data_IF_849661187986
#
_entry.id   IF_849661187986
#
_cell.length_a   1.000
_cell.length_b   1.000
_cell.length_c   1.000
_cell.angle_alpha   90.00
_cell.angle_beta   90.00
_cell.angle_gamma   90.00
#
_symmetry.space_group_name_H-M   'P 1'
#
loop_
_entity.id
_entity.type
_entity.pdbx_description
1 polymer ?
#
# COMPACT_ATOMS: atom_id res chain seq x y z
N UNK A 1 -19.43 -12.58 74.55
CA UNK A 1 -20.82 -12.40 75.35
C UNK A 1 -20.50 -10.85 74.78
N UNK A 2 -21.57 -10.06 74.40
CA UNK A 2 -22.14 -8.87 73.51
C UNK A 2 -21.64 -8.41 72.39
N UNK A 3 -21.86 -8.56 72.02
CA UNK A 3 -23.37 -7.44 71.22
C UNK A 3 -23.13 -6.54 70.43
N UNK A 4 -23.41 -6.41 69.00
CA UNK A 4 -23.80 -5.08 67.91
C UNK A 4 -23.72 -3.93 68.63
N UNK A 5 -24.10 -2.70 67.30
CA UNK A 5 -25.21 -2.39 66.36
C UNK A 5 -24.27 -1.86 65.17
N UNK A 6 -24.82 -2.02 63.82
CA UNK A 6 -24.89 -1.26 62.93
C UNK A 6 -25.74 -0.05 63.11
N UNK A 7 -25.14 1.22 62.61
CA UNK A 7 -26.31 1.76 61.36
C UNK A 7 -25.63 2.24 60.00
N UNK A 8 -26.00 1.59 59.07
CA UNK A 8 -27.22 2.65 58.22
C UNK A 8 -26.89 3.78 57.85
N UNK A 9 -26.50 3.60 56.39
CA UNK A 9 -27.08 4.78 55.47
C UNK A 9 -26.24 6.75 54.95
N UNK A 10 -25.49 6.55 54.30
CA UNK A 10 -25.74 7.23 53.09
C UNK A 10 -25.37 7.34 51.67
N UNK A 11 -26.25 7.19 50.66
CA UNK A 11 -26.39 7.74 49.57
C UNK A 11 -25.94 8.94 49.28
N UNK A 12 -24.59 9.43 48.26
CA UNK A 12 -24.45 10.53 47.69
C UNK A 12 -23.70 10.52 46.57
N UNK A 13 -24.89 10.37 45.44
CA UNK A 13 -24.00 10.13 44.30
C UNK A 13 -23.61 11.46 43.56
N UNK A 14 -21.99 11.30 43.66
CA UNK A 14 -21.03 11.64 43.37
C UNK A 14 -20.25 11.87 41.57
N UNK A 15 -20.70 12.62 40.69
CA UNK A 15 -20.63 12.00 39.45
C UNK A 15 -19.64 13.02 39.17
N UNK A 16 -18.18 12.77 39.29
CA UNK A 16 -16.71 12.81 38.64
C UNK A 16 -16.28 12.63 37.63
N UNK A 17 -16.28 12.93 36.96
CA UNK A 17 -15.40 12.49 35.04
C UNK A 17 -13.70 13.31 35.82
N UNK A 18 -13.04 11.67 35.55
CA UNK A 18 -11.74 11.21 35.46
C UNK A 18 -11.64 11.83 34.11
N UNK A 19 -10.46 12.28 34.03
CA UNK A 19 -9.52 12.53 32.34
C UNK A 19 -9.03 11.22 32.80
N UNK A 20 -9.80 10.41 31.63
CA UNK A 20 -8.63 9.37 31.16
C UNK A 20 -7.15 9.64 30.85
N UNK A 21 -6.42 9.63 31.80
CA UNK A 21 -4.90 9.72 31.28
C UNK A 21 -4.21 8.41 30.53
N UNK A 22 -4.12 8.70 29.26
CA UNK A 22 -3.82 8.00 28.58
C UNK A 22 -2.56 7.99 28.34
N UNK A 23 -1.71 6.94 29.12
CA UNK A 23 -0.38 6.13 29.31
C UNK A 23 -0.56 5.36 27.67
N UNK A 24 0.73 6.60 26.70
CA UNK A 24 0.99 6.11 25.86
C UNK A 24 2.20 5.61 26.17
N UNK A 25 2.22 4.05 26.37
CA UNK A 25 3.61 3.17 26.17
C UNK A 25 4.17 3.30 24.90
N UNK A 26 5.02 3.77 25.11
CA UNK A 26 6.15 3.58 23.80
C UNK A 26 6.63 2.73 24.04
N UNK A 27 6.82 1.42 23.39
CA UNK A 27 7.28 0.54 22.89
C UNK A 27 8.56 1.16 22.17
N UNK A 28 9.90 0.69 22.63
CA UNK A 28 10.99 0.90 22.08
C UNK A 28 10.45 0.36 20.57
N UNK A 29 11.19 1.13 19.66
CA UNK A 29 11.05 0.52 18.34
C UNK A 29 12.72 0.21 18.10
N UNK A 30 12.64 -0.78 18.08
CA UNK A 30 13.92 -1.91 17.22
C UNK A 30 14.28 -1.32 16.25
N UNK A 31 15.44 -0.15 16.15
CA UNK A 31 15.55 0.67 15.20
C UNK A 31 16.49 -0.54 14.74
N UNK A 32 15.71 -1.61 13.72
CA UNK A 32 16.67 -1.66 12.79
C UNK A 32 17.34 -1.17 12.04
N UNK A 33 18.80 -1.33 12.28
CA UNK A 33 19.80 -0.21 11.49
C UNK A 33 19.41 -0.93 9.72
N UNK A 34 18.88 -0.32 9.26
CA UNK A 34 19.35 -0.55 7.92
C UNK A 34 20.13 0.18 7.43
N UNK A 35 21.38 -0.63 6.95
CA UNK A 35 22.10 0.30 6.25
C UNK A 35 21.89 1.25 5.54
N UNK A 36 22.76 2.75 6.02
CA UNK A 36 22.91 3.84 5.68
C UNK A 36 23.01 4.14 3.82
N UNK A 37 21.60 3.25 3.31
CA UNK A 37 21.80 4.27 1.85
C UNK A 37 21.36 4.97 1.99
N UNK A 38 22.29 6.54 2.08
CA UNK A 38 22.02 7.72 2.28
C UNK A 38 20.97 8.20 0.94
N UNK A 39 19.88 7.62 1.75
CA UNK A 39 18.57 8.81 0.83
C UNK A 39 18.94 9.81 0.72
N UNK A 40 19.46 10.52 -0.15
CA UNK A 40 19.37 11.99 -0.37
C UNK A 40 18.14 12.72 -0.44
N UNK A 41 17.34 13.30 0.41
CA UNK A 41 16.08 13.88 0.68
C UNK A 41 15.56 15.09 -0.46
N UNK A 42 16.66 14.89 -0.89
CA UNK A 42 15.75 16.01 -2.77
C UNK A 42 15.81 14.87 -4.01
N UNK A 43 15.72 13.87 -3.82
CA UNK A 43 15.53 12.88 -5.03
C UNK A 43 14.43 12.19 -4.58
N UNK A 44 12.97 12.47 -4.08
CA UNK A 44 12.23 12.19 -3.80
C UNK A 44 10.85 12.84 -5.19
N UNK A 45 11.05 13.12 -5.94
CA UNK A 45 10.63 13.41 -7.39
C UNK A 45 10.75 11.64 -7.87
N UNK A 46 9.94 11.50 -7.13
CA UNK A 46 9.68 9.73 -7.57
C UNK A 46 9.02 10.36 -9.30
N UNK A 47 9.12 8.93 -9.97
CA UNK A 47 8.70 8.62 -10.91
C UNK A 47 6.60 8.93 -10.87
N UNK A 48 6.30 10.31 -12.33
CA UNK A 48 5.04 10.47 -11.82
C UNK A 48 4.00 8.65 -12.08
N UNK A 49 2.95 9.20 -11.05
CA UNK A 49 2.04 7.95 -10.85
C UNK A 49 1.50 7.15 -12.58
N UNK A 50 1.71 8.55 -13.14
CA UNK A 50 1.41 8.12 -14.51
C UNK A 50 2.57 6.90 -15.60
N UNK A 51 3.77 6.99 -14.93
CA UNK A 51 4.49 6.16 -15.50
C UNK A 51 4.58 4.67 -15.40
N UNK A 52 4.60 3.18 -16.20
CA UNK A 52 4.72 2.04 -15.37
C UNK A 52 5.53 1.54 -16.50
N UNK A 53 6.78 1.25 -15.62
CA UNK A 53 7.70 -0.18 -16.13
C UNK A 53 7.43 -1.68 -15.66
N UNK A 54 7.46 -2.03 -16.69
CA UNK A 54 6.66 -3.84 -16.68
C UNK A 54 8.31 -4.59 -17.19
N UNK A 55 8.52 -5.35 -16.27
CA UNK A 55 9.73 -6.32 -16.36
C UNK A 55 8.62 -7.64 -17.56
N UNK A 56 9.33 -7.99 -19.33
CA UNK A 56 8.49 -8.75 -20.03
C UNK A 56 9.00 -9.98 -19.44
N UNK A 57 10.93 -10.14 -19.14
CA UNK A 57 11.69 -11.24 -19.40
C UNK A 57 12.65 -10.67 -18.17
N UNK A 58 13.19 -12.00 -17.69
CA UNK A 58 14.57 -12.34 -17.37
C UNK A 58 15.02 -13.34 -17.95
N UNK A 59 16.87 -13.01 -18.23
CA UNK A 59 17.31 -14.15 -18.75
C UNK A 59 18.60 -13.91 -18.08
N UNK A 60 19.10 -15.20 -18.08
CA UNK A 60 18.79 -16.39 -18.05
C UNK A 60 18.02 -16.64 -16.63
N UNK A 61 17.22 -17.56 -16.94
CA UNK A 61 15.94 -18.45 -16.36
C UNK A 61 16.59 -19.19 -14.95
N UNK A 62 16.94 -18.69 -13.72
CA UNK A 62 17.36 -19.03 -12.83
C UNK A 62 16.51 -19.61 -11.84
N UNK A 63 16.55 -20.60 -11.51
CA UNK A 63 15.51 -20.91 -9.81
C UNK A 63 16.51 -20.01 -9.11
N UNK A 64 15.15 -19.16 -7.92
CA UNK A 64 16.12 -18.25 -7.02
C UNK A 64 16.31 -17.04 -7.34
N UNK A 65 16.47 -16.21 -8.52
CA UNK A 65 16.74 -15.39 -9.57
C UNK A 65 15.55 -14.37 -9.76
N UNK A 66 14.80 -13.19 -8.72
CA UNK A 66 13.92 -12.63 -8.99
C UNK A 66 14.36 -11.04 -8.95
N UNK A 67 13.49 -10.34 -9.99
CA UNK A 67 13.81 -9.24 -10.33
C UNK A 67 12.13 -8.41 -10.18
N UNK A 68 12.10 -6.91 -9.49
CA UNK A 68 11.07 -6.27 -9.84
C UNK A 68 11.21 -5.02 -9.88
N UNK A 69 10.20 -4.00 -10.29
CA UNK A 69 10.27 -2.59 -10.37
C UNK A 69 9.43 -2.45 -9.17
N UNK A 70 9.96 -1.10 -8.23
CA UNK A 70 9.41 -0.29 -7.25
C UNK A 70 9.25 0.79 -7.80
N UNK A 71 7.79 1.39 -7.00
CA UNK A 71 7.52 2.80 -7.16
C UNK A 71 7.60 3.19 -9.09
N UNK A 72 6.64 2.29 -9.31
CA UNK A 72 6.23 2.41 -10.68
C UNK A 72 7.04 2.42 -11.70
N UNK A 73 8.39 2.95 -11.88
CA UNK A 73 9.51 3.11 -13.04
C UNK A 73 10.55 3.42 -12.26
N UNK A 74 10.61 3.95 -11.01
CA UNK A 74 11.69 4.53 -10.25
C UNK A 74 13.36 3.28 -10.22
N UNK A 75 12.85 2.33 -9.53
CA UNK A 75 14.00 1.68 -8.71
C UNK A 75 13.37 0.00 -9.46
N UNK A 76 14.39 -0.84 -9.25
CA UNK A 76 14.51 -2.20 -9.41
C UNK A 76 15.26 -2.69 -8.14
N UNK A 77 14.53 -3.74 -7.83
CA UNK A 77 15.29 -4.46 -6.50
C UNK A 77 15.14 -6.26 -7.23
N UNK A 78 16.39 -6.38 -7.19
CA UNK A 78 17.33 -7.78 -7.33
C UNK A 78 16.82 -8.74 -6.10
N UNK A 79 16.34 -10.00 -5.89
CA UNK A 79 16.99 -10.97 -4.66
C UNK A 79 17.41 -12.40 -5.74
N UNK A 80 18.78 -12.50 -5.13
CA UNK A 80 19.75 -13.34 -5.43
C UNK A 80 19.66 -14.61 -4.17
N UNK A 81 18.68 -15.75 -4.48
CA UNK A 81 18.77 -16.77 -3.86
C UNK A 81 19.26 -18.44 -4.77
N UNK A 82 20.28 -17.75 -5.75
CA UNK A 82 20.52 -18.82 -6.63
C UNK A 82 21.86 -19.39 -6.63
N UNK A 83 22.15 -19.46 -5.19
CA UNK A 83 23.44 -19.81 -5.01
C UNK A 83 24.89 -19.44 -5.79
N UNK A 84 24.87 -18.64 -6.25
CA UNK A 84 25.84 -18.01 -7.56
C UNK A 84 25.94 -16.37 -7.07
N UNK A 85 26.69 -15.92 -8.05
CA UNK A 85 27.12 -14.48 -7.38
C UNK A 85 26.15 -13.61 -9.20
N UNK A 86 25.23 -12.97 -8.79
CA UNK A 86 24.74 -11.86 -10.01
C UNK A 86 25.18 -10.72 -9.66
N UNK A 87 25.51 -10.41 -11.29
CA UNK A 87 26.14 -9.23 -11.46
C UNK A 87 25.63 -8.57 -11.81
N UNK A 88 25.13 -6.84 -11.77
CA UNK A 88 24.53 -5.87 -12.51
C UNK A 88 25.74 -5.39 -13.31
N UNK A 89 25.36 -5.12 -14.44
CA UNK A 89 26.62 -4.48 -15.24
C UNK A 89 25.55 -2.64 -15.64
N UNK A 90 26.80 -1.68 -15.55
CA UNK A 90 25.92 -0.52 -15.63
C UNK A 90 25.97 0.13 -17.08
N UNK A 91 26.10 1.29 -17.09
CA UNK A 91 25.44 2.00 -18.30
C UNK A 91 26.39 1.65 -19.67
N UNK A 92 27.83 1.72 -19.57
CA UNK A 92 28.70 1.47 -20.25
C UNK A 92 29.31 -0.18 -20.54
N UNK A 93 28.48 -0.96 -19.67
CA UNK A 93 28.72 -2.82 -19.76
C UNK A 93 29.56 -2.73 -18.76
N UNK A 94 30.34 -1.70 -17.03
CA UNK A 94 31.31 -2.15 -16.61
C UNK A 94 30.66 -3.09 -15.35
N UNK A 95 31.11 -3.56 -14.65
CA UNK A 95 30.52 -4.08 -13.02
C UNK A 95 30.25 -3.07 -12.36
N UNK A 96 28.57 -2.63 -12.20
CA UNK A 96 28.04 -1.83 -11.21
C UNK A 96 28.16 -2.32 -10.18
N UNK A 97 27.19 -3.05 -9.96
CA UNK A 97 27.18 -3.94 -8.22
C UNK A 97 26.71 -5.21 -8.76
N UNK A 98 26.81 -6.51 -7.33
CA UNK A 98 27.16 -7.83 -7.68
C UNK A 98 26.22 -8.45 -5.80
N UNK A 99 25.41 -9.04 -6.42
CA UNK A 99 25.11 -10.02 -5.19
C UNK A 99 25.61 -11.40 -4.98
N UNK A 100 26.64 -11.35 -3.65
CA UNK A 100 27.20 -12.63 -3.82
C UNK A 100 26.50 -14.03 -3.55
N UNK A 101 26.67 -15.30 -3.40
CA UNK A 101 25.75 -16.46 -3.69
C UNK A 101 26.06 -16.35 -1.59
N UNK A 102 26.54 -15.81 -1.17
CA UNK A 102 26.08 -16.09 0.41
C UNK A 102 24.98 -14.41 0.94
N UNK A 103 24.66 -13.99 0.07
CA UNK A 103 23.74 -12.96 0.44
C UNK A 103 24.08 -11.60 0.64
N UNK A 104 25.94 -11.69 0.56
CA UNK A 104 26.74 -10.25 0.66
C UNK A 104 26.54 -9.30 -0.85
N UNK A 105 25.85 -8.23 -0.61
CA UNK A 105 25.73 -6.94 -1.79
C UNK A 105 26.72 -5.66 -1.77
N UNK A 106 27.08 -5.83 -2.70
CA UNK A 106 28.23 -5.13 -2.83
C UNK A 106 28.50 -4.26 -4.26
N UNK A 107 28.48 -2.69 -4.16
CA UNK A 107 28.62 -2.15 -5.18
C UNK A 107 30.46 -1.24 -5.76
N UNK A 108 30.04 -1.11 -6.70
CA UNK A 108 31.48 -0.87 -7.64
C UNK A 108 31.90 0.63 -7.73
N UNK A 109 32.24 1.49 -6.41
CA UNK A 109 33.06 3.09 -6.45
C UNK A 109 33.29 3.60 -7.56
N UNK A 110 34.27 2.47 -8.65
CA UNK A 110 34.47 3.05 -9.87
C UNK A 110 33.76 2.89 -10.96
N UNK A 111 32.51 2.51 -10.80
CA UNK A 111 31.48 2.66 -12.28
C UNK A 111 30.50 4.01 -12.13
N UNK A 112 30.29 4.49 -13.65
CA UNK A 112 29.62 5.65 -13.27
C UNK A 112 28.58 5.56 -12.93
N UNK A 113 28.02 4.03 -12.85
CA UNK A 113 26.37 3.77 -12.46
C UNK A 113 26.18 4.32 -11.85
N UNK A 114 27.30 3.86 -10.52
CA UNK A 114 27.26 4.35 -9.23
C UNK A 114 27.03 5.78 -8.78
N UNK A 115 27.39 6.91 -9.44
CA UNK A 115 27.19 8.33 -9.19
C UNK A 115 26.15 8.49 -10.44
N UNK A 116 25.62 7.95 -11.02
CA UNK A 116 24.69 8.55 -11.75
C UNK A 116 23.38 8.40 -11.71
N UNK A 117 23.38 7.07 -10.91
CA UNK A 117 21.85 6.33 -10.30
C UNK A 117 21.76 7.18 -8.86
N UNK A 118 22.33 7.82 -8.27
CA UNK A 118 22.02 8.84 -7.10
C UNK A 118 21.50 10.65 -7.40
N UNK A 119 21.15 10.34 -8.85
CA UNK A 119 20.14 11.62 -8.84
C UNK A 119 18.92 10.73 -10.29
N UNK A 120 17.69 11.50 -10.43
CA UNK A 120 16.78 10.76 -10.88
C UNK A 120 17.04 11.25 -12.81
N UNK A 121 17.57 12.64 -12.56
CA UNK A 121 17.75 12.55 -14.52
C UNK A 121 19.13 13.11 -14.25
N UNK A 122 20.35 12.13 -13.79
CA UNK A 122 21.33 11.80 -13.52
C UNK A 122 22.44 13.29 -13.91
N UNK A 123 21.73 14.39 -13.08
CA UNK A 123 22.33 15.59 -12.80
C UNK A 123 23.57 15.90 -11.84
N UNK A 124 24.37 14.59 -11.83
CA UNK A 124 25.44 14.58 -10.91
C UNK A 124 26.80 14.70 -11.75
N UNK A 125 28.09 15.10 -11.08
CA UNK A 125 29.07 15.02 -11.34
C UNK A 125 29.74 13.58 -11.14
N UNK A 126 30.00 12.54 -12.28
CA UNK A 126 31.22 11.61 -12.22
C UNK A 126 32.72 11.73 -12.22
N UNK A 127 33.15 11.20 -10.92
CA UNK A 127 34.42 11.75 -10.69
C UNK A 127 35.19 10.51 -11.72
N UNK A 128 36.57 11.57 -12.22
CA UNK A 128 37.39 11.24 -13.08
C UNK A 128 37.95 9.49 -13.40
N UNK A 129 37.92 9.21 -12.12
CA UNK A 129 38.44 7.91 -11.71
C UNK A 129 37.29 6.93 -12.01
N UNK A 130 35.91 6.96 -12.12
CA UNK A 130 35.38 6.37 -12.35
C UNK A 130 34.45 6.49 -13.53
N UNK A 131 35.31 5.13 -14.08
CA UNK A 131 35.05 4.77 -15.59
C UNK A 131 35.05 3.39 -15.70
N UNK A 132 34.07 3.11 -17.02
CA UNK A 132 34.05 1.83 -16.74
C UNK A 132 35.38 0.68 -17.62
N UNK A 133 36.78 1.31 -17.89
CA UNK A 133 37.89 0.52 -17.54
C UNK A 133 38.43 0.88 -16.25
N UNK A 134 37.98 1.22 -15.48
CA UNK A 134 38.72 1.28 -14.21
C UNK A 134 38.94 0.10 -13.32
N UNK A 135 39.51 -0.45 -12.60
CA UNK A 135 39.41 -1.61 -11.81
C UNK A 135 38.31 -1.67 -11.18
N UNK A 136 37.37 -2.67 -10.48
CA UNK A 136 36.21 -2.44 -10.14
C UNK A 136 37.07 -1.93 -8.29
N UNK A 137 36.22 -1.03 -7.69
CA UNK A 137 36.63 -0.58 -6.05
C UNK A 137 35.57 -1.20 -5.38
N UNK A 138 35.14 -2.51 -5.02
CA UNK A 138 33.81 -3.01 -4.50
C UNK A 138 33.86 -2.13 -2.93
N UNK A 139 32.37 -2.18 -2.43
CA UNK A 139 32.28 -1.71 -1.23
C UNK A 139 31.03 -2.44 -0.88
N UNK A 140 30.94 -3.17 0.69
CA UNK A 140 29.66 -3.64 0.54
C UNK A 140 28.88 -3.02 0.95
N UNK A 141 27.67 -2.89 0.78
CA UNK A 141 26.48 -1.98 0.80
C UNK A 141 25.29 -3.22 1.90
N UNK A 142 25.23 -4.45 2.16
CA UNK A 142 24.28 -5.45 2.47
C UNK A 142 24.70 -6.57 2.37
N UNK A 143 24.07 -7.42 2.82
CA UNK A 143 23.72 -8.83 3.24
C UNK A 143 22.90 -9.42 3.20
N UNK A 144 21.58 -9.15 2.82
CA UNK A 144 20.13 -9.99 2.70
C UNK A 144 20.11 -10.84 1.65
N UNK A 145 21.07 -10.15 1.00
CA UNK A 145 21.06 -10.90 -0.48
C UNK A 145 19.98 -9.87 -2.00
N UNK A 146 19.88 -8.99 -0.91
CA UNK A 146 18.63 -8.20 -2.03
C UNK A 146 19.45 -6.95 -2.06
N UNK A 147 19.62 -6.13 -3.38
CA UNK A 147 19.84 -5.18 -3.52
C UNK A 147 18.53 -4.07 -4.73
N UNK A 148 18.25 -2.96 -4.34
CA UNK A 148 17.25 -1.70 -4.83
C UNK A 148 18.14 -1.04 -5.14
N UNK A 149 18.14 -0.43 -6.56
CA UNK A 149 18.75 0.52 -7.08
C UNK A 149 17.87 1.61 -7.94
N UNK A 150 18.39 2.54 -8.10
CA UNK A 150 17.03 3.93 -9.33
C UNK A 150 17.92 3.30 -10.43
N UNK A 151 17.32 3.20 -11.51
CA UNK A 151 17.75 2.62 -12.96
C UNK A 151 17.21 3.53 -14.03
N UNK A 152 18.00 4.88 -14.48
CA UNK A 152 17.72 5.36 -15.61
C UNK A 152 17.18 4.80 -17.17
N UNK A 153 17.80 3.46 -17.41
CA UNK A 153 16.58 2.64 -18.18
C UNK A 153 15.91 2.68 -17.93
N UNK A 154 15.14 2.40 -16.61
CA UNK A 154 13.61 1.74 -16.73
C UNK A 154 12.71 2.90 -16.69
N UNK A 155 13.00 3.73 -16.15
CA UNK A 155 12.12 5.20 -16.49
C UNK A 155 12.54 6.43 -17.46
N UNK A 156 10.93 7.34 -17.53
CA UNK A 156 11.79 8.73 -18.49
C UNK A 156 12.18 9.65 -17.75
N UNK A 157 13.44 10.04 -18.84
CA UNK A 157 14.59 10.60 -18.37
C UNK A 157 13.85 12.40 -18.48
N UNK A 158 12.70 12.72 -18.49
CA UNK A 158 12.74 14.40 -18.97
C UNK A 158 11.52 14.75 -18.37
N UNK A 159 11.58 16.04 -17.66
CA UNK A 159 10.38 16.66 -17.37
C UNK A 159 9.27 16.96 -18.51
N UNK A 160 9.54 16.69 -19.82
CA UNK A 160 8.85 17.08 -20.45
C UNK A 160 7.69 15.54 -21.44
N UNK A 161 6.29 15.40 -21.38
CA UNK A 161 5.88 14.35 -21.62
C UNK A 161 6.38 14.05 -22.97
N UNK A 162 6.69 12.39 -22.64
CA UNK A 162 6.65 12.08 -24.03
C UNK A 162 5.94 12.08 -25.70
N UNK A 163 7.19 12.26 -26.61
CA UNK A 163 6.41 12.04 -27.78
C UNK A 163 5.25 11.37 -28.15
N UNK A 164 5.45 10.28 -27.56
CA UNK A 164 4.52 9.28 -27.83
C UNK A 164 3.38 9.60 -27.59
N UNK A 165 3.19 9.68 -26.02
CA UNK A 165 1.69 9.87 -25.72
C UNK A 165 1.07 11.41 -26.54
N UNK A 166 0.28 11.04 -27.29
CA UNK A 166 -0.26 11.80 -27.95
C UNK A 166 -1.53 12.49 -27.50
N UNK A 167 -2.43 11.23 -26.91
CA UNK A 167 -3.58 11.46 -25.25
C UNK A 167 -2.98 10.75 -24.41
N UNK A 168 -2.97 11.70 -23.34
CA UNK A 168 -3.26 11.33 -21.95
C UNK A 168 -4.00 10.39 -21.08
N UNK A 169 -5.72 10.19 -22.12
CA UNK A 169 -6.30 9.43 -21.18
C UNK A 169 -5.69 7.65 -22.23
N UNK A 170 -5.31 7.58 -22.98
CA UNK A 170 -4.51 6.38 -23.67
C UNK A 170 -3.17 5.92 -22.36
N UNK A 171 -3.67 4.50 -22.36
CA UNK A 171 -2.32 4.02 -22.01
C UNK A 171 -1.14 4.00 -23.60
N UNK A 172 0.22 3.94 -23.60
CA UNK A 172 1.20 3.92 -24.42
C UNK A 172 2.10 3.81 -24.02
N UNK A 173 2.55 2.87 -24.77
CA UNK A 173 4.01 2.59 -24.68
C UNK A 173 4.89 3.52 -25.00
N UNK A 174 6.18 3.60 -24.30
CA UNK A 174 7.21 4.95 -24.11
C UNK A 174 8.56 3.97 -25.15
N UNK A 175 8.80 3.02 -24.52
CA UNK A 175 10.29 2.49 -25.50
C UNK A 175 10.12 1.10 -24.69
N UNK A 176 10.98 0.28 -25.20
CA UNK A 176 11.83 -1.22 -24.29
C UNK A 176 13.19 -0.90 -23.44
N UNK A 177 13.15 -1.90 -22.73
CA UNK A 177 14.06 -1.13 -21.71
C UNK A 177 15.01 -2.69 -21.52
N UNK A 178 16.63 -2.44 -21.12
CA UNK A 178 17.21 -3.82 -21.12
C UNK A 178 18.02 -3.15 -20.13
N UNK A 179 18.22 -4.01 -18.69
CA UNK A 179 19.22 -4.41 -17.90
C UNK A 179 20.64 -5.28 -17.96
N UNK A 180 21.29 -5.25 -18.47
CA UNK A 180 22.52 -6.58 -18.33
C UNK A 180 22.76 -7.18 -17.25
N UNK A 181 22.69 -8.34 -17.31
CA UNK A 181 23.24 -9.10 -15.87
C UNK A 181 24.19 -10.10 -15.99
N UNK A 182 24.74 -10.26 -15.12
CA UNK A 182 25.56 -11.72 -15.46
C UNK A 182 25.07 -12.87 -13.81
N UNK A 183 24.62 -14.00 -14.34
CA UNK A 183 24.87 -14.78 -13.51
C UNK A 183 26.05 -15.85 -13.48
N UNK A 184 26.88 -15.95 -12.27
CA UNK A 184 28.26 -16.35 -12.60
C UNK A 184 28.81 -15.96 -13.99
N UNK A 185 29.55 -16.94 -14.60
CA UNK A 185 30.09 -16.51 -15.96
C UNK A 185 28.49 -16.46 -17.27
N UNK A 186 27.56 -16.30 -16.93
CA UNK A 186 26.23 -16.54 -17.94
C UNK A 186 25.67 -15.34 -17.47
N UNK A 187 26.33 -14.21 -19.19
CA UNK A 187 25.51 -13.15 -19.83
C UNK A 187 23.88 -13.36 -19.54
N UNK A 188 23.43 -12.29 -19.61
CA UNK A 188 21.83 -12.44 -20.19
C UNK A 188 21.15 -11.16 -19.23
N UNK A 189 20.20 -10.86 -19.24
CA UNK A 189 19.33 -9.53 -19.02
C UNK A 189 17.88 -9.54 -18.47
N UNK A 190 17.87 -8.39 -18.08
CA UNK A 190 15.73 -8.22 -17.54
C UNK A 190 15.91 -6.83 -18.56
N UNK A 191 14.83 -7.55 -19.04
CA UNK A 191 13.66 -6.87 -20.37
C UNK A 191 12.84 -6.43 -19.85
N UNK A 192 12.31 -5.10 -20.34
CA UNK A 192 11.19 -4.70 -19.71
C UNK A 192 10.40 -3.43 -20.94
N UNK A 193 9.69 -2.94 -20.44
CA UNK A 193 8.77 -1.87 -21.52
C UNK A 193 8.44 -0.75 -20.32
N UNK A 194 8.69 0.68 -20.74
CA UNK A 194 8.06 2.05 -20.00
C UNK A 194 6.52 1.69 -21.02
N UNK A 195 5.87 2.02 -19.66
CA UNK A 195 4.39 2.76 -20.45
C UNK A 195 4.32 3.93 -19.78
N UNK A 196 3.04 5.09 -20.54
CA UNK A 196 2.57 5.83 -19.68
C UNK A 196 1.17 5.31 -19.59
N UNK A 197 0.60 5.33 -18.50
CA UNK A 197 -0.69 4.94 -18.06
C UNK A 197 -1.72 6.15 -17.33
N UNK A 198 -2.82 6.30 -18.13
CA UNK A 198 -3.78 7.74 -17.39
C UNK A 198 -4.20 7.22 -15.93
N UNK A 199 -3.70 8.35 -15.04
CA UNK A 199 -4.33 8.10 -13.71
C UNK A 199 -5.78 7.46 -13.94
N UNK A 200 -6.12 6.83 -13.31
CA UNK A 200 -7.04 5.85 -13.18
C UNK A 200 -8.13 6.71 -12.38
N UNK A 201 -9.24 7.61 -13.00
CA UNK A 201 -9.85 8.13 -12.13
C UNK A 201 -10.84 7.21 -10.88
N UNK A 202 -10.37 6.61 -10.08
CA UNK A 202 -10.95 5.94 -9.19
C UNK A 202 -12.04 6.89 -8.43
N UNK A 203 -13.29 6.88 -8.76
CA UNK A 203 -13.99 7.35 -7.65
C UNK A 203 -13.78 7.47 -6.73
N UNK A 204 -13.35 8.41 -5.33
CA UNK A 204 -13.06 8.16 -4.44
C UNK A 204 -13.72 7.33 -3.19
N UNK A 205 -13.04 6.09 -2.79
CA UNK A 205 -13.98 5.27 -2.49
C UNK A 205 -14.87 5.78 -1.03
N UNK A 206 -13.84 7.09 -0.68
CA UNK A 206 -14.87 7.80 0.53
C UNK A 206 -15.42 8.30 -0.33
N UNK A 207 -16.30 8.63 -1.24
CA UNK A 207 -17.12 9.22 -1.84
C UNK A 207 -18.44 8.22 -1.86
N UNK A 208 -18.07 6.99 -2.52
CA UNK A 208 -19.03 5.51 -2.03
C UNK A 208 -19.36 5.01 -1.04
N UNK A 209 -19.05 5.39 0.06
CA UNK A 209 -18.69 4.93 1.39
C UNK A 209 -19.57 6.17 2.11
N UNK A 210 -19.22 7.39 2.21
CA UNK A 210 -19.97 8.53 2.25
C UNK A 210 -21.61 8.43 1.75
N UNK A 211 -21.87 8.41 0.59
CA UNK A 211 -22.89 8.12 -0.51
C UNK A 211 -23.97 7.15 -0.05
N UNK A 212 -23.15 5.92 0.57
CA UNK A 212 -23.76 4.96 0.98
C UNK A 212 -23.92 5.26 2.25
N UNK A 213 -23.29 5.55 3.46
CA UNK A 213 -23.80 5.87 4.97
C UNK A 213 -24.89 6.66 4.81
N UNK A 214 -24.81 7.99 4.02
CA UNK A 214 -26.12 8.71 3.97
C UNK A 214 -27.36 8.03 3.77
N UNK A 215 -27.40 7.43 2.77
CA UNK A 215 -28.65 6.64 1.99
C UNK A 215 -29.06 5.31 3.20
N UNK A 216 -28.16 4.76 3.86
CA UNK A 216 -28.58 4.16 5.31
C UNK A 216 -28.84 4.62 6.36
N UNK A 217 -28.71 5.82 6.63
CA UNK A 217 -29.49 6.82 7.51
C UNK A 217 -30.08 7.37 7.32
N UNK A 218 -30.74 7.73 6.28
CA UNK A 218 -31.87 8.28 5.42
C UNK A 218 -32.73 7.20 5.71
N UNK A 219 -32.58 5.87 5.52
CA UNK A 219 -34.02 4.55 5.63
C UNK A 219 -33.89 4.38 6.74
N UNK A 220 -32.73 4.56 7.55
CA UNK A 220 -33.34 4.35 9.26
C UNK A 220 -34.04 5.49 10.14
N UNK A 221 -33.69 6.29 9.25
CA UNK A 221 -34.31 8.18 9.79
C UNK A 221 -36.66 7.92 9.48
N UNK A 222 -36.40 7.40 8.15
CA UNK A 222 -37.82 7.02 7.41
C UNK A 222 -38.18 5.70 8.48
N UNK A 223 -37.29 4.92 8.37
CA UNK A 223 -38.33 3.77 9.43
C UNK A 223 -38.67 3.93 10.85
N UNK A 224 -37.59 4.80 11.56
CA UNK A 224 -37.99 5.24 13.00
C UNK A 224 -39.17 6.31 13.45
N UNK A 225 -39.50 7.36 12.10
CA UNK A 225 -40.17 8.03 12.16
C UNK A 225 -41.58 7.49 12.05
N UNK A 226 -41.78 6.48 11.02
CA UNK A 226 -42.82 5.35 10.64
C UNK A 226 -43.39 4.83 11.80
N UNK A 227 -42.17 4.24 12.32
CA UNK A 227 -42.44 3.40 13.66
C UNK A 227 -43.15 3.92 14.92
N UNK A 228 -42.73 5.01 14.52
CA UNK A 228 -43.45 6.41 16.12
C UNK A 228 -44.80 7.14 15.90
N UNK A 229 -45.05 6.85 14.45
CA UNK A 229 -46.72 7.47 14.18
C UNK A 229 -47.33 6.21 14.08
N UNK A 230 -47.61 5.17 14.18
CA UNK A 230 -47.97 3.88 14.62
C UNK A 230 -48.59 3.78 15.94
N UNK A 231 -47.33 4.07 16.75
CA UNK A 231 -47.62 3.69 18.15
C UNK A 231 -48.38 4.95 18.97
N UNK A 232 -48.25 6.26 18.13
CA UNK A 232 -49.41 7.86 18.35
C UNK A 232 -51.05 7.12 18.12
N UNK A 233 -51.21 6.35 17.36
CA UNK A 233 -52.76 6.07 16.77
C UNK A 233 -53.60 5.26 17.67
N UNK A 234 -52.97 4.93 19.02
CA UNK A 234 -54.15 4.42 19.53
C UNK A 234 -55.36 5.22 20.67
N UNK A 235 -56.20 4.94 20.30
CA UNK A 235 -57.37 6.38 20.90
C UNK A 235 -57.41 5.24 22.20
N UNK A 236 -57.38 6.27 23.83
CA UNK A 236 -57.67 5.61 25.15
C UNK A 236 -59.02 5.02 25.12
N UNK A 237 -59.32 3.89 25.47
CA UNK A 237 -60.39 3.19 25.60
C UNK A 237 -61.40 3.71 26.25
N UNK A 238 -62.87 3.69 26.42
CA UNK A 238 -63.82 4.57 26.86
C UNK A 238 -64.40 3.08 28.09
N UNK A 239 -63.88 2.81 28.81
CA UNK A 239 -64.82 1.69 29.62
C UNK A 239 -66.23 2.56 29.62
N UNK A 240 -67.34 2.15 29.37
CA UNK A 240 -68.66 1.92 30.19
C UNK A 240 -69.47 0.71 29.92
N UNK A 241 -69.50 0.32 31.13
CA UNK A 241 -69.99 -1.18 31.96
C UNK A 241 -71.46 -1.00 31.79
N UNK A 242 -72.09 -1.91 32.26
CA UNK A 242 -73.28 -2.44 32.32
C UNK A 242 -74.54 -3.70 31.03
N UNK A 243 -74.29 -4.40 32.41
CA UNK A 243 -75.86 -5.10 31.85
C UNK A 243 -76.33 -5.79 30.85
N UNK A 244 -77.06 -6.99 31.21
CA UNK A 244 -77.84 -7.49 31.07
C UNK A 244 -78.27 -9.01 29.91
N UNK A 245 -78.20 -9.96 30.13
CA UNK A 245 -79.46 -11.12 29.73
C UNK A 245 -79.20 -11.89 29.04
N UNK A 246 -78.66 -13.21 28.94
CA UNK A 246 -79.58 -13.98 28.28
C UNK A 246 -81.02 -14.56 27.68
N UNK A 247 -81.16 -15.32 27.00
CA UNK A 247 -81.07 -16.46 26.43
C UNK A 247 -81.61 -16.61 24.76
N UNK A 248 -81.44 -17.62 24.31
CA UNK A 248 -81.97 -18.11 22.74
C UNK A 248 -80.98 -18.91 22.25
N UNK A 249 -81.18 -20.34 22.01
CA UNK A 249 -80.96 -21.31 21.04
C UNK A 249 -81.48 -21.23 19.96
N UNK A 250 -80.16 -21.63 18.81
CA UNK A 250 -81.27 -22.62 17.77
C UNK A 250 -80.14 -22.96 16.80
N UNK A 251 -79.63 -24.07 16.94
CA UNK A 251 -79.34 -24.98 15.88
C UNK A 251 -78.95 -24.69 14.24
N UNK A 252 -78.53 -25.06 13.18
CA UNK A 252 -78.47 -24.85 12.01
C UNK A 252 -77.51 -24.72 10.58
N UNK A 253 -77.71 -26.46 10.31
CA UNK A 253 -76.54 -26.76 9.77
C UNK A 253 -75.78 -26.71 8.23
N UNK A 254 -75.11 -26.92 7.42
CA UNK A 254 -74.75 -27.39 6.54
C UNK A 254 -73.98 -25.88 5.36
N UNK A 255 -72.85 -26.74 5.55
CA UNK A 255 -72.32 -27.22 3.88
C UNK A 255 -72.09 -26.50 2.98
N UNK A 256 -70.56 -26.41 2.24
CA UNK A 256 -69.86 -26.64 1.51
C UNK A 256 -70.37 -25.49 -0.05
N UNK A 257 -69.22 -25.09 -0.57
CA UNK A 257 -68.67 -25.08 -1.92
C UNK A 257 -67.46 -25.09 -1.96
#
# INVERSE_FOLDING_TARGET
MRRRPLPLLLLSLACALAPACLLTTATPALATTSSEQQQNPLNDQGSSPNYRSLITSISPKVAGLDVQVLQFSDRLQLQNRTGRTVTIEGYEGEPYARVQANGTVEVNKHSPAYYLNQSFYGNVTVPSFATAKATPLWSVVDRTGQFEWHDHRIHWMSPVLPPQVKDKGKRTLIFDWHVPIAVAAQRGTVAGQLFWTPESSSAPVAAIVIGGAIVVLGLLLVIATRRRRTTRGAPPGSDDGAGGELPGASTGTREAW
#
